data_IF_137552902423
#
_entry.id   IF_137552902423
#
_cell.length_a   1.000
_cell.length_b   1.000
_cell.length_c   1.000
_cell.angle_alpha   90.00
_cell.angle_beta   90.00
_cell.angle_gamma   90.00
#
_symmetry.space_group_name_H-M   'P 1'
#
loop_
_entity.id
_entity.type
_entity.pdbx_description
1 polymer ?
#
# COMPACT_ATOMS: atom_id res chain seq x y z
N UNK A 1 16.70 17.56 7.93
CA UNK A 1 16.61 15.80 8.00
C UNK A 1 15.58 14.88 6.87
N UNK A 2 16.53 14.21 6.40
CA UNK A 2 16.26 13.21 5.34
C UNK A 2 14.60 12.33 5.42
N UNK A 3 14.08 12.62 6.66
CA UNK A 3 12.83 12.28 6.88
C UNK A 3 12.11 13.66 6.19
N UNK A 4 12.71 14.62 6.89
CA UNK A 4 12.14 15.92 6.63
C UNK A 4 11.71 16.05 5.16
N UNK A 5 12.94 15.82 3.89
CA UNK A 5 12.54 16.10 2.78
C UNK A 5 11.82 14.83 1.96
N UNK A 6 11.53 14.07 2.18
CA UNK A 6 10.43 12.93 1.97
C UNK A 6 9.37 13.60 1.97
N UNK A 7 8.97 13.75 3.82
CA UNK A 7 8.03 14.16 3.39
C UNK A 7 7.42 15.63 3.15
N UNK A 8 8.76 16.60 2.62
CA UNK A 8 8.43 17.63 2.39
C UNK A 8 7.85 17.92 0.55
N UNK A 9 8.74 16.41 -0.52
CA UNK A 9 8.57 16.34 -1.24
C UNK A 9 6.70 16.19 -1.69
N UNK A 10 5.65 16.93 -1.10
CA UNK A 10 4.29 16.82 -1.21
C UNK A 10 3.81 15.91 0.50
N UNK A 11 2.95 17.34 1.05
CA UNK A 11 2.08 17.08 2.61
C UNK A 11 1.97 15.87 2.44
N UNK A 12 1.70 14.66 1.58
CA UNK A 12 0.95 13.35 1.68
C UNK A 12 1.02 12.40 1.99
N UNK A 13 1.99 12.09 3.07
CA UNK A 13 2.45 10.98 3.55
C UNK A 13 3.00 10.93 5.27
N UNK A 14 3.06 10.02 6.07
CA UNK A 14 3.44 10.48 7.10
C UNK A 14 4.61 9.21 7.49
N UNK A 15 6.03 9.62 6.74
CA UNK A 15 6.74 8.24 6.96
C UNK A 15 7.44 8.54 8.46
N UNK A 16 7.26 7.84 9.57
CA UNK A 16 8.48 8.26 10.96
C UNK A 16 9.94 7.46 10.64
N UNK A 17 10.26 8.22 11.73
CA UNK A 17 11.55 7.53 11.66
C UNK A 17 11.86 6.29 11.59
N UNK A 18 11.22 5.90 12.47
CA UNK A 18 11.16 3.81 12.13
C UNK A 18 11.29 3.47 10.78
N UNK A 19 10.05 3.66 10.28
CA UNK A 19 9.65 3.75 8.60
C UNK A 19 10.99 3.78 7.73
N UNK A 20 11.45 5.05 7.91
CA UNK A 20 12.65 5.10 6.99
C UNK A 20 14.11 4.08 7.90
N UNK A 21 14.16 3.95 8.68
CA UNK A 21 15.35 2.80 9.35
C UNK A 21 14.79 1.78 8.78
N UNK A 22 14.13 0.93 9.19
CA UNK A 22 13.93 -0.37 8.31
C UNK A 22 13.42 -0.54 7.18
N UNK A 23 13.55 0.54 6.46
CA UNK A 23 13.57 0.76 5.05
C UNK A 23 14.96 0.60 4.49
N UNK A 24 15.77 1.25 5.52
CA UNK A 24 17.21 1.12 5.31
C UNK A 24 17.50 0.10 5.17
N UNK A 25 17.57 -1.05 6.32
CA UNK A 25 18.04 -2.13 6.68
C UNK A 25 17.60 -3.04 5.77
N UNK A 26 16.13 -2.99 5.06
CA UNK A 26 15.95 -3.91 3.80
C UNK A 26 16.74 -3.60 2.85
N UNK A 27 16.23 -2.21 2.28
CA UNK A 27 17.59 -2.02 1.37
C UNK A 27 18.87 -1.94 1.13
N UNK A 28 19.15 -1.97 2.30
CA UNK A 28 21.11 -2.53 2.12
C UNK A 28 21.38 -3.83 2.60
N UNK A 29 20.20 -5.13 1.64
CA UNK A 29 20.54 -6.07 2.49
C UNK A 29 21.00 -6.57 3.32
N UNK A 30 20.97 -6.05 4.68
CA UNK A 30 21.02 -6.56 5.81
C UNK A 30 20.19 -8.14 5.60
N UNK A 31 21.03 -9.05 6.63
CA UNK A 31 20.11 -10.26 6.89
C UNK A 31 19.34 -9.83 7.86
N UNK A 32 19.28 -8.85 8.90
CA UNK A 32 18.20 -9.31 9.83
C UNK A 32 17.73 -7.74 9.91
N UNK A 33 16.40 -7.57 9.11
CA UNK A 33 15.69 -6.13 9.52
C UNK A 33 15.15 -6.27 10.28
N UNK A 34 15.10 -6.40 11.94
CA UNK A 34 14.48 -6.48 13.07
C UNK A 34 15.19 -5.01 13.66
N UNK A 35 14.64 -4.48 14.41
CA UNK A 35 15.19 -3.20 15.14
C UNK A 35 15.81 -4.17 16.68
N UNK A 36 16.74 -4.30 15.86
CA UNK A 36 17.63 -4.59 16.95
C UNK A 36 19.87 -3.84 17.07
N UNK A 37 19.95 -4.01 18.08
CA UNK A 37 21.16 -3.14 18.27
C UNK A 37 22.33 -3.95 17.31
N UNK A 38 22.29 -4.86 17.19
CA UNK A 38 23.05 -5.32 16.78
C UNK A 38 23.16 -5.34 15.13
N UNK A 39 22.14 -4.96 14.38
CA UNK A 39 21.90 -4.33 13.39
C UNK A 39 22.52 -3.12 13.09
N UNK A 40 22.46 -2.15 14.05
CA UNK A 40 23.15 -0.84 14.23
C UNK A 40 24.62 -0.78 14.23
N UNK A 41 25.45 -1.79 13.92
CA UNK A 41 26.98 -2.01 14.18
C UNK A 41 27.60 -1.32 12.75
N UNK A 42 28.60 -0.90 13.24
CA UNK A 42 29.80 0.34 12.42
C UNK A 42 29.84 -0.21 10.85
N UNK A 43 29.68 -1.16 10.46
CA UNK A 43 29.64 -2.12 9.09
C UNK A 43 28.28 -1.55 8.00
N UNK A 44 27.45 -1.92 9.13
CA UNK A 44 26.48 -1.81 8.86
C UNK A 44 25.26 -0.60 8.20
N UNK A 45 26.46 0.39 9.49
CA UNK A 45 26.26 2.08 9.12
C UNK A 45 26.52 2.52 8.20
N UNK A 46 27.99 1.98 7.80
CA UNK A 46 28.35 2.70 6.49
C UNK A 46 27.85 1.86 5.60
N UNK A 47 27.66 0.69 5.37
CA UNK A 47 27.18 0.29 3.90
C UNK A 47 25.53 0.98 3.98
N UNK A 48 25.02 1.39 4.76
CA UNK A 48 23.53 2.25 4.90
C UNK A 48 23.72 3.59 4.09
N UNK A 49 25.25 4.51 4.77
CA UNK A 49 25.37 5.46 4.47
C UNK A 49 25.49 5.49 3.30
N UNK A 50 26.79 4.70 2.87
CA UNK A 50 27.10 4.48 1.29
C UNK A 50 25.87 4.40 0.08
N UNK A 51 24.83 3.81 0.60
CA UNK A 51 23.71 3.30 -0.09
C UNK A 51 22.30 4.33 -0.21
N UNK A 52 23.16 5.34 0.45
CA UNK A 52 21.48 6.22 1.38
C UNK A 52 21.00 7.41 0.43
N UNK A 53 22.08 7.95 -1.43
CA UNK A 53 21.84 8.33 -2.07
C UNK A 53 21.06 7.84 -2.90
N UNK A 54 20.84 6.62 -3.66
CA UNK A 54 20.29 5.93 -4.19
C UNK A 54 18.56 5.30 -3.70
N UNK A 55 18.79 5.21 -2.06
CA UNK A 55 18.18 4.63 -1.55
C UNK A 55 16.90 5.79 -1.02
N UNK A 56 17.15 7.31 -0.79
CA UNK A 56 16.26 8.59 -0.90
C UNK A 56 15.81 8.67 -2.42
N UNK A 57 16.46 8.61 -3.17
CA UNK A 57 16.02 8.78 -4.88
C UNK A 57 15.05 7.53 -4.68
N UNK A 58 15.02 6.20 -4.77
CA UNK A 58 14.19 5.25 -4.74
C UNK A 58 12.49 5.33 -4.01
N UNK A 59 12.99 5.77 -2.75
CA UNK A 59 12.08 6.21 -1.99
C UNK A 59 11.29 7.66 -2.49
N UNK A 60 11.96 8.93 -3.05
CA UNK A 60 11.01 9.51 -3.82
C UNK A 60 10.62 9.06 -5.19
N UNK A 61 11.31 8.02 -6.03
CA UNK A 61 10.12 7.48 -7.46
C UNK A 61 9.02 7.05 -6.70
N UNK A 62 9.23 6.38 -5.38
CA UNK A 62 8.16 5.22 -4.87
C UNK A 62 6.95 6.16 -4.61
N UNK A 63 7.06 7.17 -3.91
CA UNK A 63 6.19 8.15 -3.41
C UNK A 63 5.56 9.16 -4.71
N UNK A 64 6.01 9.10 -5.24
CA UNK A 64 5.42 9.72 -6.56
C UNK A 64 4.32 8.96 -7.23
N UNK A 65 5.04 7.22 -7.12
CA UNK A 65 4.43 6.26 -7.93
C UNK A 65 2.69 6.13 -7.04
N UNK A 66 3.29 6.07 -5.86
CA UNK A 66 1.87 5.73 -4.62
C UNK A 66 0.89 7.75 -4.98
N UNK A 67 1.23 8.76 -5.49
CA UNK A 67 0.13 9.72 -5.63
C UNK A 67 -0.28 9.38 -6.93
N UNK A 68 0.40 8.88 -7.86
CA UNK A 68 -0.52 9.08 -9.00
C UNK A 68 -1.73 7.92 -8.83
N UNK A 69 -1.37 6.75 -7.88
CA UNK A 69 -2.52 5.48 -7.40
C UNK A 69 -3.48 6.63 -6.63
N UNK A 70 -3.40 7.57 -6.13
CA UNK A 70 -4.45 8.08 -5.44
C UNK A 70 -4.03 8.09 -3.81
N UNK A 71 -2.75 7.15 -3.36
CA UNK A 71 -2.26 7.03 -1.96
C UNK A 71 -1.93 8.46 -1.40
N UNK A 72 -2.07 8.63 0.00
CA UNK A 72 -1.80 9.40 0.63
C UNK A 72 -1.57 8.99 2.32
N UNK A 73 -1.32 10.14 2.90
CA UNK A 73 -1.49 9.65 4.35
C UNK A 73 -2.47 9.24 5.48
N UNK A 74 -3.79 9.58 4.65
CA UNK A 74 -5.42 9.08 5.00
C UNK A 74 -4.97 7.95 4.35
N UNK A 75 -5.05 7.21 3.41
CA UNK A 75 -5.27 6.64 2.66
C UNK A 75 -4.20 5.10 2.52
N UNK A 76 -3.07 5.49 2.58
CA UNK A 76 -2.09 4.45 2.85
C UNK A 76 -1.86 4.06 4.48
N UNK A 77 -2.90 2.76 4.49
CA UNK A 77 -2.53 2.51 6.29
C UNK A 77 -1.77 1.24 6.36
N UNK A 78 -0.42 1.20 5.84
CA UNK A 78 0.61 0.69 6.25
C UNK A 78 1.69 0.96 5.33
N UNK A 79 2.73 1.84 6.18
CA UNK A 79 3.83 2.61 5.54
C UNK A 79 4.49 1.15 4.98
N UNK A 80 4.93 -0.24 6.42
CA UNK A 80 5.59 -0.77 5.80
C UNK A 80 5.65 -1.93 4.84
N UNK A 81 4.15 -1.36 4.24
CA UNK A 81 3.69 -2.21 2.67
C UNK A 81 4.88 -1.45 1.34
N UNK A 82 5.04 -0.37 1.60
CA UNK A 82 5.79 0.29 0.85
C UNK A 82 7.24 0.35 0.29
N UNK A 83 7.38 -0.68 1.68
CA UNK A 83 9.12 -1.03 1.34
C UNK A 83 9.80 -2.39 0.20
N UNK A 84 8.79 -3.44 -0.07
CA UNK A 84 9.30 -3.98 -1.02
C UNK A 84 9.28 -3.47 -2.32
N UNK A 85 8.24 -2.05 -2.92
CA UNK A 85 8.31 -1.45 -4.19
C UNK A 85 9.31 -0.95 -4.12
N UNK A 86 9.47 -0.29 -2.74
CA UNK A 86 11.43 0.44 -3.01
C UNK A 86 12.28 -0.36 -3.35
N UNK A 87 12.03 -1.35 -2.63
CA UNK A 87 13.49 -2.04 -2.85
C UNK A 87 13.39 -3.19 -4.62
N UNK A 88 11.87 -2.90 -5.09
CA UNK A 88 12.30 -3.36 -6.44
C UNK A 88 12.96 -2.17 -7.67
N UNK A 89 12.21 -0.86 -7.27
CA UNK A 89 12.43 0.08 -7.73
C UNK A 89 14.19 0.39 -7.42
N UNK A 90 14.72 0.10 -6.43
CA UNK A 90 16.09 0.32 -6.15
C UNK A 90 16.91 -0.47 -7.18
N UNK A 91 16.88 -1.67 -7.25
CA UNK A 91 17.44 -3.16 -7.72
C UNK A 91 16.95 -3.06 -9.35
N UNK A 92 16.03 -2.53 -10.15
CA UNK A 92 15.97 -1.56 -11.30
C UNK A 92 17.09 -0.53 -11.55
N UNK A 93 17.92 -0.02 -10.46
CA UNK A 93 18.42 0.95 -10.93
C UNK A 93 17.66 2.71 -10.58
N UNK A 94 16.90 2.82 -9.75
CA UNK A 94 15.76 3.82 -9.93
C UNK A 94 15.41 4.43 -11.27
N UNK A 95 14.27 3.30 -11.96
CA UNK A 95 14.16 4.33 -13.62
C UNK A 95 13.41 5.35 -13.22
N UNK A 96 13.30 6.07 -13.05
CA UNK A 96 12.48 7.45 -13.19
C UNK A 96 11.29 7.30 -14.36
N UNK A 97 11.40 6.84 -15.31
CA UNK A 97 10.63 6.07 -15.97
C UNK A 97 9.34 5.08 -15.54
N UNK A 98 9.53 4.29 -14.62
CA UNK A 98 8.74 3.34 -13.97
C UNK A 98 7.30 4.24 -13.97
N UNK A 99 7.07 5.68 -13.19
CA UNK A 99 6.15 6.68 -12.87
C UNK A 99 5.37 6.44 -14.55
N UNK A 100 6.11 6.64 -15.50
CA UNK A 100 4.98 7.50 -17.03
C UNK A 100 5.52 6.41 -17.98
N UNK A 101 6.07 6.10 -18.01
CA UNK A 101 6.95 5.18 -19.61
C UNK A 101 5.93 4.30 -19.99
N UNK A 102 5.43 3.74 -20.74
CA UNK A 102 4.98 2.23 -21.38
C UNK A 102 5.62 1.33 -21.08
N UNK A 103 6.97 1.23 -21.12
CA UNK A 103 7.76 0.51 -21.05
C UNK A 103 7.96 -0.59 -19.60
N UNK A 104 7.40 0.23 -18.25
CA UNK A 104 7.01 -0.09 -16.91
C UNK A 104 5.03 -0.57 -16.60
N UNK A 105 4.44 -0.52 -17.44
CA UNK A 105 3.11 0.03 -17.65
C UNK A 105 2.83 -1.74 -17.07
N UNK A 106 3.70 -2.98 -17.47
CA UNK A 106 3.47 -4.04 -16.69
C UNK A 106 3.75 -4.31 -15.38
N UNK A 107 4.68 -3.64 -14.94
CA UNK A 107 5.55 -3.65 -13.74
C UNK A 107 4.55 -2.46 -12.76
N UNK A 108 4.33 -1.51 -13.20
CA UNK A 108 3.09 -0.69 -12.47
C UNK A 108 1.77 -1.22 -12.00
N UNK A 109 1.38 -1.72 -12.86
CA UNK A 109 -0.02 -2.61 -12.69
C UNK A 109 0.11 -4.00 -11.37
N UNK A 110 1.20 -4.94 -11.48
CA UNK A 110 1.87 -5.52 -10.71
C UNK A 110 2.04 -4.90 -9.32
N UNK A 111 3.31 -4.38 -9.58
CA UNK A 111 3.12 -3.40 -7.95
C UNK A 111 1.49 -3.28 -7.41
N UNK A 112 0.85 -2.09 -7.99
CA UNK A 112 -0.38 -1.74 -7.16
C UNK A 112 -1.24 -2.55 -6.89
N UNK A 113 -1.53 -3.51 -7.69
CA UNK A 113 -2.57 -4.79 -7.47
C UNK A 113 -1.72 -5.26 -6.46
N UNK A 114 -0.15 -5.97 -6.27
CA UNK A 114 0.04 -6.17 -4.41
C UNK A 114 0.11 -5.68 -3.82
N UNK A 115 0.59 -4.18 -3.83
CA UNK A 115 0.10 -2.92 -2.78
C UNK A 115 -1.57 -2.89 -2.42
N UNK A 116 -2.31 -2.76 -3.59
CA UNK A 116 -3.81 -3.18 -2.19
C UNK A 116 -4.47 -4.33 -1.79
N UNK A 117 -3.39 -5.43 -2.57
CA UNK A 117 -3.66 -6.40 -1.58
C UNK A 117 -3.46 -6.54 -0.33
N UNK A 118 -1.57 -5.97 -0.36
CA UNK A 118 -1.15 -6.21 1.01
C UNK A 118 -2.10 -5.49 2.14
N UNK A 119 -2.45 -4.54 1.69
CA UNK A 119 -3.11 -3.11 2.44
C UNK A 119 -4.34 -3.84 3.08
N UNK A 120 -5.38 -4.37 1.77
CA UNK A 120 -6.57 -4.89 2.55
C UNK A 120 -6.55 -6.49 3.36
N UNK A 121 -5.43 -7.39 2.95
CA UNK A 121 -4.92 -8.24 3.70
C UNK A 121 -4.31 -8.21 5.34
N UNK A 122 -3.83 -6.61 5.20
CA UNK A 122 -3.03 -5.88 6.74
C UNK A 122 -1.85 -6.55 6.52
N UNK A 123 -0.98 -7.32 6.14
CA UNK A 123 0.21 -8.44 5.85
C UNK A 123 1.07 -8.01 7.02
N UNK A 124 0.94 -6.26 6.61
CA UNK A 124 2.15 -5.72 7.57
C UNK A 124 1.71 -5.59 8.99
N UNK A 125 0.72 -6.07 9.18
CA UNK A 125 0.14 -5.68 11.09
C UNK A 125 0.54 -6.52 11.85
N UNK A 126 1.59 -5.90 12.99
CA UNK A 126 2.17 -7.15 13.84
C UNK A 126 2.95 -7.60 13.54
N UNK A 127 3.94 -8.55 12.54
CA UNK A 127 4.84 -9.49 12.50
C UNK A 127 5.42 -9.08 10.97
N UNK A 128 6.12 -7.51 11.29
CA UNK A 128 6.34 -7.30 9.33
C UNK A 128 7.81 -7.64 9.25
N UNK A 129 9.05 -7.43 9.88
CA UNK A 129 9.73 -8.25 9.65
C UNK A 129 10.41 -9.40 8.73
N UNK A 130 9.86 -10.51 9.72
CA UNK A 130 9.84 -11.76 8.58
C UNK A 130 9.32 -11.55 7.26
N UNK A 131 7.96 -10.61 7.19
CA UNK A 131 7.63 -10.88 5.91
C UNK A 131 7.99 -9.76 4.82
N UNK A 132 8.72 -8.77 5.88
CA UNK A 132 9.96 -7.80 4.59
C UNK A 132 11.49 -8.78 3.99
N UNK A 133 11.46 -10.01 5.03
CA UNK A 133 12.65 -10.57 4.60
C UNK A 133 12.21 -11.18 3.70
N UNK A 134 10.98 -12.41 4.06
CA UNK A 134 10.65 -13.10 2.75
C UNK A 134 11.01 -12.58 1.25
N UNK A 135 9.73 -11.19 1.46
CA UNK A 135 9.39 -11.06 0.24
C UNK A 135 10.64 -10.14 -0.56
N UNK A 136 11.57 -9.35 0.37
CA UNK A 136 13.27 -9.29 0.05
C UNK A 136 13.67 -10.09 -0.37
N UNK A 137 13.80 -11.25 -0.61
CA UNK A 137 14.56 -12.35 -1.05
C UNK A 137 13.51 -12.63 -2.21
N UNK A 138 12.58 -12.70 -2.09
CA UNK A 138 11.74 -13.03 -3.41
C UNK A 138 12.63 -12.54 -4.55
N UNK A 139 12.10 -10.86 -4.11
CA UNK A 139 12.63 -9.56 -5.26
C UNK A 139 13.84 -9.92 -5.26
N UNK A 140 14.74 -10.21 -4.95
CA UNK A 140 16.19 -10.64 -4.84
C UNK A 140 16.39 -11.32 -6.18
N UNK A 141 15.51 -12.36 -6.28
CA UNK A 141 16.19 -13.29 -6.74
C UNK A 141 15.44 -13.49 -8.19
N UNK A 142 14.24 -12.50 -8.57
CA UNK A 142 13.87 -11.79 -9.40
C UNK A 142 14.32 -10.91 -10.46
N UNK A 143 14.30 -11.11 -12.21
CA UNK A 143 15.46 -10.40 -12.84
C UNK A 143 14.50 -9.27 -13.48
N UNK A 144 13.04 -9.90 -13.78
CA UNK A 144 12.75 -8.62 -14.76
C UNK A 144 11.49 -8.16 -14.85
N UNK A 145 10.27 -8.84 -14.30
CA UNK A 145 9.25 -7.97 -13.69
C UNK A 145 8.84 -8.11 -12.18
N UNK A 146 8.29 -7.23 -11.22
CA UNK A 146 7.78 -7.22 -10.33
C UNK A 146 7.26 -8.78 -9.80
N UNK A 147 7.89 -9.22 -8.87
CA UNK A 147 7.12 -10.74 -8.86
C UNK A 147 6.05 -10.78 -8.13
N UNK A 148 4.96 -10.65 -7.96
CA UNK A 148 3.43 -10.55 -7.01
C UNK A 148 3.93 -11.75 -7.06
N UNK A 149 3.25 -12.84 -7.88
CA UNK A 149 2.78 -14.10 -7.87
C UNK A 149 3.34 -15.07 -6.97
N UNK A 150 5.22 -14.90 -7.10
CA UNK A 150 6.09 -15.24 -6.39
C UNK A 150 5.74 -15.05 -4.77
N UNK A 151 5.85 -13.82 -4.94
CA UNK A 151 5.60 -13.13 -3.06
C UNK A 151 4.36 -14.01 -2.25
N UNK A 152 3.12 -13.85 -3.49
CA UNK A 152 2.04 -14.44 -3.15
C UNK A 152 2.27 -15.84 -2.63
N UNK A 153 2.89 -17.09 -3.68
CA UNK A 153 3.32 -18.24 -3.20
C UNK A 153 4.29 -18.23 -2.10
N UNK A 154 5.26 -17.48 -1.64
CA UNK A 154 6.18 -17.76 -0.43
C UNK A 154 5.53 -17.65 0.91
N UNK A 155 4.01 -16.65 0.82
CA UNK A 155 3.09 -16.48 1.82
C UNK A 155 2.58 -17.91 1.81
N UNK A 156 2.17 -18.28 0.47
CA UNK A 156 0.60 -18.87 1.26
C UNK A 156 1.42 -19.77 1.80
N UNK A 157 0.35 -20.77 3.16
CA UNK A 157 0.31 -21.78 3.81
C UNK A 157 0.74 -20.89 5.33
N UNK A 158 1.26 -19.51 5.37
CA UNK A 158 1.25 -19.04 6.17
C UNK A 158 0.46 -18.04 7.45
N UNK A 159 0.72 -17.75 8.52
CA UNK A 159 -0.44 -16.62 9.27
C UNK A 159 -0.45 -15.31 8.05
N UNK A 160 0.48 -15.06 6.99
CA UNK A 160 0.68 -13.79 6.19
C UNK A 160 0.54 -14.35 4.80
N UNK A 161 -0.39 -15.69 4.44
CA UNK A 161 -1.39 -15.61 3.32
C UNK A 161 -2.08 -14.18 2.72
N UNK A 162 -1.52 -14.24 1.50
CA UNK A 162 -2.29 -12.93 0.47
C UNK A 162 -3.52 -13.61 -0.08
N UNK A 163 -3.78 -14.57 -0.33
CA UNK A 163 -4.76 -15.50 -0.29
C UNK A 163 -6.37 -14.61 0.32
N UNK A 164 -7.47 -14.60 -0.17
CA UNK A 164 -8.76 -14.00 0.09
C UNK A 164 -9.88 -15.40 0.58
N UNK A 165 -10.40 -15.81 1.40
CA UNK A 165 -11.37 -16.52 1.34
C UNK A 165 -12.92 -15.26 1.30
N UNK A 166 -14.01 -16.36 1.21
CA UNK A 166 -15.30 -15.81 0.90
C UNK A 166 -16.09 -15.16 2.02
N UNK A 167 -15.28 -15.21 3.66
CA UNK A 167 -15.71 -14.57 4.77
C UNK A 167 -14.73 -12.97 4.43
N UNK A 168 -13.81 -13.11 4.40
CA UNK A 168 -13.01 -11.82 4.10
C UNK A 168 -13.29 -10.91 3.14
N UNK A 169 -14.07 -11.37 1.89
CA UNK A 169 -14.30 -11.05 0.77
C UNK A 169 -15.35 -10.18 1.35
N UNK A 170 -16.19 -10.92 1.85
CA UNK A 170 -17.64 -10.19 2.46
C UNK A 170 -17.55 -9.16 3.73
N UNK A 171 -16.26 -9.53 4.40
CA UNK A 171 -15.89 -8.50 5.73
C UNK A 171 -15.61 -7.30 4.75
N UNK A 172 -14.85 -7.24 3.75
CA UNK A 172 -14.52 -6.25 2.97
C UNK A 172 -15.81 -5.28 2.51
N UNK A 173 -16.32 -6.22 2.03
CA UNK A 173 -17.64 -5.39 1.09
C UNK A 173 -18.85 -4.96 2.36
N UNK A 174 -18.70 -5.15 3.57
CA UNK A 174 -19.10 -4.49 5.18
C UNK A 174 -18.27 -3.35 5.34
N UNK A 175 -17.55 -3.01 4.99
CA UNK A 175 -16.14 -1.97 5.24
C UNK A 175 -17.02 -0.72 4.89
N UNK A 176 -17.54 0.23 6.55
CA UNK A 176 -18.14 1.22 6.56
C UNK A 176 -17.14 2.38 5.95
N UNK A 177 -17.78 3.74 5.47
CA UNK A 177 -17.07 5.10 5.46
C UNK A 177 -16.40 5.39 6.61
N UNK A 178 -15.26 6.14 6.10
CA UNK A 178 -14.23 6.67 7.21
C UNK A 178 -13.47 5.08 7.89
N UNK A 179 -13.35 4.13 7.75
CA UNK A 179 -12.64 2.73 8.15
C UNK A 179 -10.51 3.02 6.95
N UNK A 180 -9.84 2.72 7.59
CA UNK A 180 -8.87 3.04 6.79
C UNK A 180 -8.90 1.90 5.44
N UNK A 181 -9.45 1.34 5.19
CA UNK A 181 -9.08 0.16 4.23
C UNK A 181 -10.12 0.34 3.26
N UNK A 182 -11.11 1.74 3.56
CA UNK A 182 -12.47 1.80 2.08
C UNK A 182 -11.69 2.71 1.18
N UNK A 183 -10.73 3.38 1.33
CA UNK A 183 -9.85 4.12 -0.20
C UNK A 183 -9.40 2.87 -0.85
N UNK A 184 -8.50 1.53 -0.48
CA UNK A 184 -8.16 0.92 -1.23
C UNK A 184 -9.26 -0.21 -1.83
N UNK A 185 -10.37 -0.19 -1.21
CA UNK A 185 -11.42 -0.80 -2.09
C UNK A 185 -12.29 -0.18 -3.12
N UNK A 186 -12.42 1.16 -2.67
CA UNK A 186 -12.90 1.86 -4.02
C UNK A 186 -12.04 1.71 -5.11
N UNK A 187 -10.56 1.93 -5.10
CA UNK A 187 -9.53 2.10 -6.17
C UNK A 187 -9.68 0.75 -6.43
N UNK A 188 -9.91 -0.76 -6.20
CA UNK A 188 -10.12 -1.86 -6.73
C UNK A 188 -11.92 -1.89 -7.78
N UNK A 189 -12.77 -1.35 -7.04
CA UNK A 189 -13.94 -1.59 -7.69
C UNK A 189 -14.09 0.18 -8.65
N UNK A 190 -13.50 0.77 -9.08
CA UNK A 190 -13.24 2.00 -9.81
C UNK A 190 -11.93 2.27 -10.53
N UNK A 191 -11.55 1.46 -10.86
CA UNK A 191 -10.14 1.17 -11.83
C UNK A 191 -9.68 1.97 -13.00
N UNK A 192 -10.78 2.88 -13.30
CA UNK A 192 -10.87 3.74 -14.37
C UNK A 192 -10.77 5.25 -13.43
N UNK A 193 -11.16 5.38 -12.36
CA UNK A 193 -10.65 6.93 -11.64
C UNK A 193 -9.30 6.92 -11.69
N UNK A 194 -9.40 8.32 -12.24
CA UNK A 194 -7.77 8.52 -12.46
C UNK A 194 -7.75 9.59 -11.02
N UNK A 195 -6.86 9.46 -10.42
CA UNK A 195 -6.64 9.63 -8.89
C UNK A 195 -5.45 10.99 -9.42
N UNK A 196 -5.36 11.67 -10.15
CA UNK A 196 -4.61 12.70 -10.44
C UNK A 196 -5.36 14.23 -9.49
N UNK A 197 -6.52 14.00 -9.46
CA UNK A 197 -6.96 15.01 -8.91
C UNK A 197 -7.10 14.89 -7.19
N UNK A 198 -7.14 15.49 -6.49
CA UNK A 198 -7.42 15.82 -4.78
C UNK A 198 -8.98 15.04 -5.01
N UNK A 199 -9.08 13.95 -4.20
CA UNK A 199 -10.65 13.15 -4.11
C UNK A 199 -10.46 13.64 -2.77
N UNK A 200 -11.64 14.20 -1.99
CA UNK A 200 -12.24 14.31 -0.97
C UNK A 200 -13.39 12.57 -1.48
N UNK A 201 -13.42 12.11 -0.27
CA UNK A 201 -14.37 11.04 -0.43
C UNK A 201 -15.26 11.51 -0.08
N UNK A 202 -16.07 12.33 -0.88
CA UNK A 202 -17.39 12.99 -0.84
C UNK A 202 -18.29 12.24 -1.39
N UNK A 203 -20.21 12.26 -0.10
CA UNK A 203 -20.94 11.49 -0.41
C UNK A 203 -21.54 12.40 -1.41
N UNK A 204 -21.69 11.19 -3.08
CA UNK A 204 -22.02 12.01 -3.76
C UNK A 204 -23.67 11.69 -4.03
N UNK A 205 -24.15 11.24 -3.02
CA UNK A 205 -25.51 11.51 -2.39
C UNK A 205 -25.79 12.52 -0.93
N UNK A 206 -25.81 13.23 -0.64
CA UNK A 206 -26.52 14.24 0.54
C UNK A 206 -27.11 13.16 1.82
N UNK A 207 -26.17 12.83 2.86
CA UNK A 207 -26.56 12.33 4.00
C UNK A 207 -28.05 12.31 4.56
N UNK A 208 -28.40 13.73 4.34
CA UNK A 208 -29.96 14.17 4.20
C UNK A 208 -31.18 12.70 3.85
N UNK A 209 -30.57 11.91 3.00
CA UNK A 209 -31.30 10.95 2.04
C UNK A 209 -31.09 9.48 2.67
N UNK A 210 -30.45 9.40 3.61
CA UNK A 210 -30.29 8.27 3.74
C UNK A 210 -30.64 8.32 5.67
N UNK A 211 -31.41 9.42 6.11
CA UNK A 211 -32.65 8.99 7.30
C UNK A 211 -33.33 8.27 7.45
N UNK A 212 -33.48 7.35 8.45
CA UNK A 212 -34.00 5.59 8.48
C UNK A 212 -35.83 5.94 8.02
N UNK A 213 -36.95 7.59 8.21
CA UNK A 213 -37.50 7.79 7.26
C UNK A 213 -37.69 8.18 6.09
N UNK A 214 -36.51 8.57 5.25
CA UNK A 214 -36.40 8.80 4.25
C UNK A 214 -36.09 6.99 3.27
N UNK A 215 -35.53 6.25 3.94
CA UNK A 215 -35.01 4.97 3.38
C UNK A 215 -36.24 4.14 3.45
N UNK A 216 -36.94 4.53 4.39
CA UNK A 216 -38.28 3.75 4.64
C UNK A 216 -39.45 4.21 4.08
N UNK A 217 -39.35 4.96 3.17
CA UNK A 217 -40.00 6.12 2.22
C UNK A 217 -40.07 5.27 0.85
N UNK A 218 -38.53 5.19 0.34
CA UNK A 218 -38.38 4.27 -0.71
C UNK A 218 -38.25 2.96 -0.90
N UNK A 219 -39.26 2.67 0.02
CA UNK A 219 -39.43 0.82 0.07
C UNK A 219 -37.93 -0.12 0.76
N UNK A 220 -36.73 0.63 1.49
CA UNK A 220 -35.80 -0.06 1.59
C UNK A 220 -36.01 -0.44 3.27
N UNK A 221 -36.20 -2.00 3.63
CA UNK A 221 -36.32 -2.37 4.37
C UNK A 221 -34.97 -2.22 5.50
N UNK A 222 -35.68 -2.75 6.77
CA UNK A 222 -34.51 -2.46 8.12
C UNK A 222 -33.16 -3.82 7.86
N UNK A 223 -33.63 -4.56 7.55
CA UNK A 223 -32.35 -6.16 6.95
C UNK A 223 -32.12 -5.85 5.47
N UNK A 224 -32.39 -5.13 4.54
CA UNK A 224 -31.77 -4.40 3.46
C UNK A 224 -30.63 -3.35 3.44
N UNK A 225 -30.98 -2.45 4.85
CA UNK A 225 -30.01 -1.93 5.28
C UNK A 225 -28.90 -2.12 5.58
N UNK A 226 -28.88 -3.27 6.42
CA UNK A 226 -27.54 -4.64 6.71
C UNK A 226 -27.18 -5.23 5.96
N UNK A 227 -27.56 -5.29 4.86
CA UNK A 227 -26.73 -6.21 4.09
C UNK A 227 -25.88 -5.85 2.46
N UNK A 228 -26.12 -4.66 2.62
CA UNK A 228 -25.88 -3.62 1.49
C UNK A 228 -24.37 -2.82 2.20
N UNK A 229 -23.57 -3.05 2.49
CA UNK A 229 -22.81 -1.91 3.31
C UNK A 229 -22.14 -1.54 1.91
N UNK A 230 -21.82 -2.03 1.14
CA UNK A 230 -20.92 -1.61 0.21
C UNK A 230 -22.00 -1.14 -1.37
N UNK A 231 -22.90 -1.87 -1.77
CA UNK A 231 -23.71 -1.47 -2.90
C UNK A 231 -24.34 -0.19 -3.06
N UNK A 232 -24.40 0.59 -1.27
CA UNK A 232 -24.97 1.58 -1.40
C UNK A 232 -24.11 2.80 -1.81
N UNK A 233 -22.74 2.55 -1.85
CA UNK A 233 -21.88 3.22 -2.20
C UNK A 233 -20.97 3.63 -3.69
N UNK A 234 -21.77 2.62 -4.46
CA UNK A 234 -21.33 2.24 -6.13
C UNK A 234 -22.18 3.17 -7.10
N UNK A 235 -23.35 2.98 -6.02
CA UNK A 235 -24.76 3.60 -7.54
C UNK A 235 -25.52 4.62 -6.21
N UNK A 236 -24.98 4.74 -4.96
CA UNK A 236 -25.22 5.68 -3.75
C UNK A 236 -24.05 6.34 -3.54
N UNK A 237 -23.07 6.96 -3.99
CA UNK A 237 -22.34 7.80 -3.84
C UNK A 237 -22.93 8.48 -5.36
#
# INVERSE_FOLDING_TARGET
QPVDDLNLMGESFNFEKDFILKASLVLSDIKTVAFRIYNFNRDNMLKIEKLWPKIKEALTITVRLLTTWGYSRDTLVSNNAVIPLVYYILRKGNPKGIITSTDFAADRERMQRWLMRALLKRTFGGQSDNVLTNIRRVISESSDSFPEDEIYESLRGTAKSMAFDEDQIDGLLDTRYGHSGTFTVLALLYPWLKFDQHFHIDHIFPRSMFKPKILRKNGISKQERNRRGLYLFGILS
#
